data_IF_140515662975
#
_entry.id   IF_140515662975
#
_cell.length_a   1.000
_cell.length_b   1.000
_cell.length_c   1.000
_cell.angle_alpha   90.00
_cell.angle_beta   90.00
_cell.angle_gamma   90.00
#
_symmetry.space_group_name_H-M   'P 1'
#
loop_
_entity.id
_entity.type
_entity.pdbx_description
1 polymer ?
#
# COMPACT_ATOMS: atom_id res chain seq x y z
N UNK A 1 -4.69 -2.64 -2.17
CA UNK A 1 -4.22 -3.98 -1.54
C UNK A 1 -5.34 -4.98 -1.20
N UNK A 2 -6.62 -4.31 -0.19
CA UNK A 2 -7.29 -5.25 0.50
C UNK A 2 -7.96 -6.00 -0.78
N UNK A 3 -9.05 -4.82 -1.30
CA UNK A 3 -9.41 -5.32 -2.74
C UNK A 3 -8.94 -6.92 -4.05
N UNK A 4 -8.09 -6.49 -3.61
CA UNK A 4 -7.02 -7.42 -4.75
C UNK A 4 -6.64 -8.92 -4.19
N UNK A 5 -6.08 -8.72 -2.65
CA UNK A 5 -6.45 -9.52 -1.96
C UNK A 5 -6.92 -10.81 -2.01
N UNK A 6 -8.22 -9.81 -1.83
CA UNK A 6 -10.29 -10.67 -1.76
C UNK A 6 -10.04 -10.96 -2.87
N UNK A 7 -10.03 -10.37 -4.02
CA UNK A 7 -10.08 -11.29 -5.50
C UNK A 7 -9.26 -12.39 -5.73
N UNK A 8 -8.12 -12.88 -5.11
CA UNK A 8 -7.35 -13.85 -4.82
C UNK A 8 -7.89 -14.96 -4.08
N UNK A 9 -8.82 -14.18 -3.08
CA UNK A 9 -9.27 -15.09 -1.53
C UNK A 9 -10.89 -15.64 -2.38
N UNK A 10 -11.56 -14.66 -2.99
CA UNK A 10 -12.41 -15.06 -4.05
C UNK A 10 -12.88 -16.45 -4.64
N UNK A 11 -11.17 -16.31 -5.93
CA UNK A 11 -11.17 -17.05 -6.93
C UNK A 11 -10.51 -18.96 -6.27
N UNK A 12 -10.64 -18.35 -4.97
CA UNK A 12 -10.31 -20.13 -4.00
C UNK A 12 -11.28 -19.91 -3.18
N UNK A 13 -12.20 -19.74 -3.47
CA UNK A 13 -13.67 -19.54 -2.44
C UNK A 13 -13.74 -19.55 -0.90
N UNK A 14 -12.41 -19.00 -0.56
CA UNK A 14 -11.65 -18.37 0.89
C UNK A 14 -12.65 -17.19 1.25
N UNK A 15 -13.13 -16.91 2.26
CA UNK A 15 -13.65 -15.68 2.81
C UNK A 15 -13.15 -14.51 2.56
N UNK A 16 -13.46 -13.48 2.92
CA UNK A 16 -12.74 -12.10 2.85
C UNK A 16 -12.26 -11.96 3.83
N UNK A 17 -11.21 -10.99 3.63
CA UNK A 17 -10.69 -10.11 4.87
C UNK A 17 -11.53 -8.97 5.12
N UNK A 18 -11.27 -8.44 6.69
CA UNK A 18 -11.10 -7.02 7.09
C UNK A 18 -10.47 -7.00 7.02
N UNK A 19 -10.43 -4.71 6.97
CA UNK A 19 -9.06 -4.16 7.93
C UNK A 19 -9.30 -4.38 9.15
N UNK A 20 -8.03 -4.21 9.84
CA UNK A 20 -7.78 -4.08 11.38
C UNK A 20 -6.69 -3.29 11.29
N UNK A 21 -7.42 -1.99 12.35
CA UNK A 21 -6.25 -0.43 12.75
C UNK A 21 -4.83 -1.14 13.18
N UNK A 22 -4.66 -2.05 14.33
CA UNK A 22 -3.61 -2.90 14.88
C UNK A 22 -2.97 -3.59 13.90
N UNK A 23 -3.04 -4.96 13.21
CA UNK A 23 -2.53 -4.87 12.30
C UNK A 23 -1.80 -3.63 10.97
N UNK A 24 -2.83 -2.80 10.52
CA UNK A 24 -2.03 -1.91 10.13
C UNK A 24 -1.04 -1.06 10.17
N UNK A 25 -1.43 -0.76 12.31
CA UNK A 25 -0.21 0.28 12.60
C UNK A 25 1.46 -0.84 12.66
N UNK A 26 1.35 -2.30 12.64
CA UNK A 26 1.95 -2.94 12.80
C UNK A 26 2.58 -2.82 11.42
N UNK A 27 2.10 -2.93 10.33
CA UNK A 27 2.40 -2.95 8.70
C UNK A 27 3.44 -1.65 8.43
N UNK A 28 2.20 -0.37 9.23
CA UNK A 28 2.97 0.62 8.70
C UNK A 28 4.31 0.76 9.40
N UNK A 29 5.07 0.16 10.63
CA UNK A 29 6.09 0.37 11.42
C UNK A 29 7.10 -0.52 10.38
N UNK A 30 6.88 -1.81 10.07
CA UNK A 30 7.94 -2.56 8.94
C UNK A 30 7.98 -2.02 7.57
N UNK A 31 7.09 -0.98 6.85
CA UNK A 31 6.88 -0.38 5.88
C UNK A 31 8.34 0.76 5.83
N UNK A 32 7.68 1.51 6.76
CA UNK A 32 8.44 2.79 6.87
C UNK A 32 9.91 2.07 7.52
N UNK A 33 10.26 1.26 8.05
CA UNK A 33 11.27 1.00 8.77
C UNK A 33 12.64 0.40 7.79
N UNK A 34 12.13 -0.31 7.14
CA UNK A 34 12.16 -0.67 5.90
C UNK A 34 12.60 0.09 4.44
N UNK A 35 12.02 0.81 4.52
CA UNK A 35 12.41 2.35 3.69
C UNK A 35 13.12 3.35 4.31
N UNK A 36 12.88 3.48 5.04
CA UNK A 36 14.06 4.42 6.43
C UNK A 36 15.72 3.93 6.26
N UNK A 37 15.71 2.67 6.55
CA UNK A 37 17.08 1.94 6.83
C UNK A 37 17.38 0.75 5.51
N UNK A 38 16.75 1.11 4.10
CA UNK A 38 17.12 0.87 2.70
C UNK A 38 17.39 -0.64 3.29
N UNK A 39 15.91 -1.74 3.45
CA UNK A 39 16.74 -2.76 3.51
C UNK A 39 15.15 -3.89 3.14
N UNK A 40 15.44 -4.85 2.84
CA UNK A 40 14.06 -5.67 2.75
C UNK A 40 14.07 -6.93 3.67
N UNK A 41 13.59 -7.17 4.67
CA UNK A 41 13.38 -8.56 5.51
C UNK A 41 12.52 -8.34 6.54
N UNK A 42 11.64 -9.57 7.20
CA UNK A 42 10.74 -9.56 7.71
C UNK A 42 11.28 -9.26 9.45
N UNK A 43 12.78 -9.28 9.74
CA UNK A 43 13.19 -8.50 11.05
C UNK A 43 13.39 -7.41 10.36
N UNK A 44 12.83 -6.58 11.72
CA UNK A 44 12.70 -4.55 11.73
C UNK A 44 14.71 -4.28 12.14
N UNK A 45 14.66 -3.01 11.47
CA UNK A 45 16.04 -2.47 11.80
C UNK A 45 16.18 -2.49 13.41
N UNK A 46 15.60 -2.75 14.46
CA UNK A 46 15.36 -3.02 15.69
C UNK A 46 15.54 -4.29 16.39
N UNK A 47 15.72 -5.29 15.57
CA UNK A 47 15.48 -6.52 15.31
C UNK A 47 13.97 -7.23 16.06
N UNK A 48 12.81 -6.18 15.57
CA UNK A 48 11.35 -6.46 16.01
C UNK A 48 11.34 -7.71 15.13
N UNK A 49 10.43 -8.72 15.39
CA UNK A 49 9.59 -9.79 14.87
C UNK A 49 8.64 -8.81 13.92
N UNK A 50 7.50 -9.96 13.15
CA UNK A 50 6.32 -9.53 12.98
C UNK A 50 5.49 -9.89 14.29
N UNK A 51 5.61 -10.52 15.28
CA UNK A 51 4.60 -11.07 16.43
C UNK A 51 5.01 -10.11 18.09
N UNK A 52 6.32 -9.69 17.44
CA UNK A 52 6.52 -8.71 18.64
C UNK A 52 5.95 -7.43 18.10
N UNK A 53 6.30 -6.85 16.81
CA UNK A 53 5.56 -5.84 16.12
C UNK A 53 3.82 -5.88 16.18
N UNK A 54 3.32 -6.51 15.99
CA UNK A 54 1.64 -6.57 15.94
C UNK A 54 1.48 -7.08 17.31
N UNK A 55 1.94 -7.93 18.61
CA UNK A 55 1.56 -7.95 19.79
C UNK A 55 1.90 -6.25 20.71
N UNK A 56 2.34 -5.39 20.36
CA UNK A 56 3.20 -4.01 20.77
C UNK A 56 1.70 -3.52 20.54
N UNK A 57 1.09 -3.55 19.52
CA UNK A 57 -0.29 -2.78 19.11
C UNK A 57 -1.38 -3.19 19.54
N UNK A 58 -1.03 -3.67 20.69
CA UNK A 58 -2.01 -4.72 21.59
C UNK A 58 -3.51 -5.69 20.78
N UNK A 59 -2.86 -6.27 19.52
CA UNK A 59 -3.73 -6.87 18.85
C UNK A 59 -3.66 -8.17 19.45
N UNK A 60 -4.53 -8.98 19.78
CA UNK A 60 -4.77 -10.30 20.40
C UNK A 60 -5.29 -11.26 19.27
N UNK A 61 -3.78 -11.64 18.75
CA UNK A 61 -3.94 -13.00 18.21
C UNK A 61 -3.82 -14.45 18.18
N UNK A 62 -4.46 -15.31 17.39
CA UNK A 62 -4.89 -16.53 17.32
C UNK A 62 -3.72 -17.72 16.50
N UNK A 63 -3.31 -16.46 15.29
CA UNK A 63 -2.93 -16.77 13.96
C UNK A 63 -1.96 -15.43 13.47
N UNK A 64 -1.39 -15.06 12.62
CA UNK A 64 -0.39 -14.48 12.19
C UNK A 64 0.91 -15.00 11.19
N UNK A 65 0.49 -14.05 9.57
CA UNK A 65 1.29 -14.07 9.26
C UNK A 65 1.43 -12.75 8.22
N UNK A 66 3.00 -12.86 7.32
CA UNK A 66 3.23 -11.25 7.00
C UNK A 66 4.04 -12.06 5.37
N UNK A 67 4.07 -11.00 4.54
CA UNK A 67 4.05 -10.99 3.79
C UNK A 67 4.81 -9.19 3.41
N UNK A 68 6.58 -9.56 3.32
CA UNK A 68 7.27 -8.29 2.59
C UNK A 68 7.49 -7.99 1.46
N UNK A 69 7.80 -6.89 0.70
CA UNK A 69 8.44 -6.96 -0.60
C UNK A 69 8.96 -5.38 -0.76
N UNK A 70 9.50 -5.33 -1.95
CA UNK A 70 10.28 -4.15 -1.93
C UNK A 70 10.43 -3.93 -4.00
N UNK A 71 10.33 -2.60 -4.28
CA UNK A 71 10.69 -2.50 -5.86
C UNK A 71 9.16 -2.60 -6.85
N UNK A 72 8.05 -3.06 -6.42
CA UNK A 72 6.97 -3.01 -7.13
C UNK A 72 6.32 -1.72 -6.96
N UNK A 73 5.76 -1.09 -7.90
CA UNK A 73 5.38 -0.01 -8.35
C UNK A 73 4.03 0.45 -7.62
N UNK A 74 3.05 -0.51 -8.06
CA UNK A 74 1.80 -0.73 -7.90
C UNK A 74 1.37 -2.10 -6.80
N UNK A 75 0.10 -1.74 -6.37
CA UNK A 75 -0.55 -2.90 -5.66
C UNK A 75 -0.70 -4.42 -6.63
N UNK A 76 -0.68 -3.96 -7.93
CA UNK A 76 -1.23 -5.16 -8.78
C UNK A 76 0.10 -6.16 -9.22
N UNK A 77 1.22 -5.41 -8.96
CA UNK A 77 2.53 -6.07 -9.68
C UNK A 77 2.96 -6.33 -8.14
N UNK A 78 2.78 -6.09 -7.17
CA UNK A 78 3.25 -6.51 -5.48
C UNK A 78 2.54 -7.52 -5.39
N UNK A 79 1.26 -7.56 -5.33
CA UNK A 79 0.29 -9.04 -5.36
C UNK A 79 0.53 -9.70 -5.86
N UNK A 80 0.96 -9.63 -7.57
CA UNK A 80 1.42 -10.66 -8.43
C UNK A 80 2.56 -11.42 -7.98
N UNK A 81 3.44 -10.58 -7.31
CA UNK A 81 4.70 -11.15 -6.78
C UNK A 81 4.75 -12.30 -5.77
N UNK A 82 4.08 -11.61 -4.90
CA UNK A 82 3.19 -12.42 -3.32
C UNK A 82 2.72 -13.85 -3.89
N UNK A 83 2.27 -13.67 -4.91
CA UNK A 83 0.86 -14.50 -5.72
C UNK A 83 1.85 -15.78 -6.52
N UNK A 84 3.05 -15.03 -7.24
CA UNK A 84 4.34 -16.17 -7.56
C UNK A 84 5.13 -16.89 -6.64
N UNK A 85 5.13 -16.37 -5.36
CA UNK A 85 5.56 -17.34 -4.34
C UNK A 85 5.18 -18.05 -3.79
N UNK A 86 5.57 -18.90 -3.46
CA UNK A 86 5.24 -20.25 -2.70
C UNK A 86 4.36 -19.93 -1.11
N UNK A 87 5.54 -19.55 -0.83
CA UNK A 87 5.51 -18.88 0.98
C UNK A 87 4.42 -17.88 1.03
N UNK A 88 4.81 -16.68 0.28
CA UNK A 88 3.75 -15.62 0.32
C UNK A 88 2.46 -15.50 -0.16
N UNK A 89 2.11 -16.65 -1.06
CA UNK A 89 0.85 -17.20 -1.67
C UNK A 89 0.24 -17.61 -0.93
N UNK A 90 0.74 -18.60 0.39
CA UNK A 90 0.58 -19.74 1.10
C UNK A 90 -0.39 -18.71 2.48
N UNK A 91 0.17 -17.57 2.79
CA UNK A 91 -0.06 -16.42 3.69
C UNK A 91 -1.45 -15.68 3.15
N UNK A 92 -1.70 -15.43 1.80
CA UNK A 92 -2.72 -15.16 1.38
C UNK A 92 -3.71 -15.67 1.34
N UNK A 93 -3.64 -17.22 1.12
CA UNK A 93 -5.12 -17.73 1.20
C UNK A 93 -5.01 -18.67 2.32
N UNK A 94 -4.60 -18.32 3.33
CA UNK A 94 -4.52 -18.59 4.42
C UNK A 94 -5.73 -18.42 5.55
N UNK A 95 -6.15 -19.47 6.60
CA UNK A 95 -6.86 -19.27 7.22
C UNK A 95 -7.00 -18.38 8.72
N UNK A 96 -7.45 -16.91 8.21
CA UNK A 96 -7.10 -15.42 8.62
C UNK A 96 -8.70 -14.60 8.66
N UNK A 97 -8.65 -13.76 9.20
CA UNK A 97 -10.21 -13.01 9.00
C UNK A 97 -9.95 -11.48 8.98
N UNK A 98 -8.86 -10.50 9.47
CA UNK A 98 -8.46 -9.57 9.35
C UNK A 98 -7.14 -9.57 8.47
N UNK A 99 -6.83 -8.35 8.41
CA UNK A 99 -5.53 -7.79 7.08
C UNK A 99 -5.19 -6.74 8.05
N UNK A 100 -3.91 -6.62 7.81
CA UNK A 100 -3.66 -4.70 7.97
C UNK A 100 -2.24 -4.72 6.99
N UNK A 101 -2.22 -3.51 5.99
CA UNK A 101 -1.66 -3.30 4.91
C UNK A 101 -0.66 -2.22 5.38
N UNK A 102 0.39 -1.74 4.64
CA UNK A 102 1.05 -0.27 3.79
C UNK A 102 1.96 -0.18 3.15
N UNK A 103 2.41 0.85 2.25
CA UNK A 103 3.35 1.11 1.40
C UNK A 103 4.02 2.23 2.41
N UNK A 104 4.82 2.68 1.77
CA UNK A 104 6.32 3.39 2.24
C UNK A 104 7.36 3.53 0.89
N UNK A 105 7.63 5.29 0.65
CA UNK A 105 8.35 5.64 -0.21
C UNK A 105 9.33 6.03 -0.16
N UNK A 106 10.43 5.73 -0.55
CA UNK A 106 11.38 7.02 -0.12
C UNK A 106 12.70 6.72 -1.49
N UNK A 107 12.87 7.66 -2.37
CA UNK A 107 13.72 8.02 -2.98
C UNK A 107 15.11 7.86 -3.48
N UNK A 108 15.32 7.48 -1.81
CA UNK A 108 17.12 7.97 -1.77
C UNK A 108 17.58 6.64 -1.65
N UNK A 109 16.42 5.24 -1.53
CA UNK A 109 16.58 4.21 -0.68
C UNK A 109 16.65 3.25 -2.40
N UNK A 110 17.11 1.62 -2.37
CA UNK A 110 17.47 1.00 -2.88
C UNK A 110 16.19 0.67 -4.15
N UNK A 111 15.44 0.37 -3.56
CA UNK A 111 13.58 -0.13 -3.99
C UNK A 111 13.00 0.89 -4.44
N UNK A 112 13.00 2.27 -3.65
CA UNK A 112 11.95 3.36 -3.69
C UNK A 112 10.59 2.66 -2.78
N UNK A 113 10.12 1.97 -3.43
CA UNK A 113 8.80 1.09 -2.83
C UNK A 113 8.74 0.06 -2.01
N UNK A 114 8.25 0.37 -0.80
CA UNK A 114 8.00 -1.51 -0.02
C UNK A 114 6.91 -1.71 0.57
N UNK A 115 6.82 -2.11 0.95
CA UNK A 115 5.47 -2.89 1.02
C UNK A 115 5.21 -4.47 2.64
N UNK A 116 4.22 -3.91 3.06
CA UNK A 116 4.15 -4.64 3.97
C UNK A 116 2.71 -5.40 3.96
N UNK A 117 1.78 -6.50 4.04
CA UNK A 117 0.81 -7.32 4.48
C UNK A 117 1.22 -8.22 5.77
N UNK A 118 0.06 -8.00 7.34
CA UNK A 118 -0.12 -8.38 7.92
C UNK A 118 -1.04 -8.92 7.61
N UNK A 119 -1.09 -10.30 8.49
CA UNK A 119 -2.77 -11.21 8.17
C UNK A 119 -2.94 -11.87 9.44
N UNK A 120 -4.14 -11.58 10.31
CA UNK A 120 -4.31 -12.06 11.60
C UNK A 120 -6.00 -13.12 11.95
N UNK A 121 -5.48 -13.72 12.43
CA UNK A 121 -6.99 -14.48 13.17
C UNK A 121 -7.45 -14.09 14.77
N UNK A 122 -7.87 -13.68 15.54
CA UNK A 122 -8.36 -13.47 16.39
C UNK A 122 -10.27 -13.96 16.90
N UNK A 123 -10.42 -14.37 18.02
CA UNK A 123 -11.46 -14.58 18.49
C UNK A 123 -11.80 -12.92 19.30
N UNK A 124 -11.01 -11.96 20.01
CA UNK A 124 -11.52 -11.25 20.49
C UNK A 124 -11.10 -9.68 20.03
N UNK A 125 -10.95 -9.50 18.48
CA UNK A 125 -10.40 -8.58 17.69
C UNK A 125 -11.84 -8.05 16.92
N UNK A 126 -11.61 -7.05 16.13
CA UNK A 126 -12.90 -6.87 15.18
C UNK A 126 -12.16 -6.15 14.11
N UNK A 127 -13.54 -5.60 12.76
CA UNK A 127 -12.72 -5.22 11.86
C UNK A 127 -12.54 -4.22 12.06
N UNK A 128 -12.10 -3.51 12.00
CA UNK A 128 -12.29 -1.51 12.47
C UNK A 128 -12.73 -0.56 11.62
N UNK A 129 -12.70 -0.85 9.81
CA UNK A 129 -13.19 -0.41 8.99
C UNK A 129 -14.48 -0.91 8.57
N UNK A 130 -15.49 -0.82 9.01
CA UNK A 130 -16.62 -1.24 8.68
C UNK A 130 -17.31 -0.16 7.48
N UNK A 131 -16.57 0.92 7.34
CA UNK A 131 -17.20 2.09 6.55
C UNK A 131 -16.34 1.87 5.06
N UNK A 132 -16.69 0.75 4.21
CA UNK A 132 -16.13 0.73 3.22
C UNK A 132 -17.00 1.52 1.93
N UNK A 133 -17.82 2.62 2.57
CA UNK A 133 -18.05 3.67 2.13
C UNK A 133 -17.30 4.59 1.12
N UNK A 134 -16.14 4.30 1.05
CA UNK A 134 -15.22 5.37 0.49
C UNK A 134 -14.82 5.00 -1.17
N UNK A 135 -15.77 3.37 -1.23
CA UNK A 135 -15.18 3.25 -3.06
C UNK A 135 -16.70 2.60 -3.27
N UNK A 136 -17.76 2.99 -3.39
CA UNK A 136 -18.66 2.97 -3.86
C UNK A 136 -18.40 3.94 -4.45
N UNK A 137 -18.22 3.67 -6.20
CA UNK A 137 -18.49 4.70 -7.40
C UNK A 137 -19.83 5.57 -6.77
N UNK A 138 -19.85 6.39 -6.29
CA UNK A 138 -21.17 7.25 -6.70
C UNK A 138 -21.28 7.31 -8.18
N UNK A 139 -22.50 7.32 -8.16
CA UNK A 139 -23.56 7.60 -9.71
C UNK A 139 -22.94 8.51 -11.16
N UNK A 140 -22.94 7.90 -11.60
CA UNK A 140 -22.15 8.97 -13.15
C UNK A 140 -23.32 9.93 -13.06
N UNK A 141 -22.56 11.12 -13.15
CA UNK A 141 -23.68 12.28 -12.83
C UNK A 141 -23.78 12.52 -14.53
N UNK A 142 -25.27 11.98 -14.36
CA UNK A 142 -26.38 12.46 -15.55
C UNK A 142 -27.08 13.75 -15.65
N UNK A 143 -26.56 14.61 -16.60
CA UNK A 143 -27.79 15.70 -17.08
C UNK A 143 -26.89 16.92 -16.82
N UNK A 144 -26.59 17.17 -17.71
CA UNK A 144 -26.55 18.43 -18.59
C UNK A 144 -26.87 19.76 -18.01
N UNK A 145 -25.70 21.02 -17.82
CA UNK A 145 -26.13 22.57 -18.22
C UNK A 145 -24.59 23.09 -19.00
N UNK A 146 -25.11 24.22 -20.00
CA UNK A 146 -25.30 24.82 -21.42
C UNK A 146 -23.82 25.06 -21.77
N UNK A 147 -24.17 25.87 -22.97
CA UNK A 147 -22.70 25.42 -23.36
C UNK A 147 -22.54 27.30 -23.27
N UNK A 148 -21.01 27.58 -22.36
CA UNK A 148 -20.63 28.81 -22.07
C UNK A 148 -19.77 29.32 -24.01
N UNK A 149 -20.57 30.60 -24.22
CA UNK A 149 -19.73 30.93 -25.73
C UNK A 149 -18.32 31.17 -25.80
N UNK A 150 -18.02 30.92 -26.29
CA UNK A 150 -16.12 31.02 -26.60
C UNK A 150 -16.34 32.67 -27.35
N UNK A 151 -15.54 33.94 -27.14
CA UNK A 151 -15.08 35.15 -27.65
C UNK A 151 -13.50 34.97 -27.70
N UNK A 152 -13.28 35.30 -28.73
CA UNK A 152 -12.06 35.14 -29.50
C UNK A 152 -10.85 36.22 -28.68
N UNK A 153 -9.82 35.83 -29.02
CA UNK A 153 -8.73 36.75 -29.40
C UNK A 153 -8.35 38.17 -28.54
N UNK A 154 -6.85 38.78 -28.16
CA UNK A 154 -5.60 38.97 -28.82
C UNK A 154 -4.61 38.74 -27.97
N UNK A 155 -3.14 38.57 -28.55
CA UNK A 155 -1.81 38.75 -28.74
C UNK A 155 -0.65 38.86 -27.53
N UNK A 156 0.01 38.06 -28.04
CA UNK A 156 1.32 38.25 -27.39
C UNK A 156 2.33 39.63 -27.50
N UNK A 157 3.66 39.43 -26.00
CA UNK A 157 4.91 39.62 -27.06
C UNK A 157 5.90 39.43 -26.16
N UNK A 158 7.32 38.56 -26.88
CA UNK A 158 8.08 37.70 -26.60
C UNK A 158 9.23 38.76 -26.08
N UNK A 159 9.88 37.41 -25.36
CA UNK A 159 11.56 37.76 -24.95
C UNK A 159 12.65 38.58 -23.69
N UNK A 160 12.93 38.23 -23.02
CA UNK A 160 14.85 38.46 -23.25
C UNK A 160 15.10 37.63 -21.97
N UNK A 161 16.53 37.30 -22.55
CA UNK A 161 17.57 36.56 -21.86
C UNK A 161 18.19 36.83 -20.09
N UNK A 162 18.56 36.10 -19.96
CA UNK A 162 20.07 36.07 -19.22
C UNK A 162 20.50 34.54 -18.53
N UNK A 163 21.63 33.83 -18.90
CA UNK A 163 22.66 33.15 -18.91
C UNK A 163 23.12 32.82 -17.44
N UNK A 164 23.64 31.43 -16.78
CA UNK A 164 24.03 31.52 -16.03
C UNK A 164 25.36 29.78 -16.76
N UNK A 165 26.13 30.24 -16.93
CA UNK A 165 27.28 29.67 -17.38
C UNK A 165 28.68 29.41 -16.81
N UNK A 166 29.25 28.41 -16.22
CA UNK A 166 30.53 28.00 -15.81
C UNK A 166 30.49 27.08 -15.22
N UNK A 167 31.92 25.91 -15.26
CA UNK A 167 33.10 26.04 -16.34
C UNK A 167 33.45 24.84 -16.88
N UNK A 168 34.10 24.87 -18.27
CA UNK A 168 35.22 23.68 -18.76
C UNK A 168 36.43 23.38 -17.56
N UNK A 169 37.04 22.14 -17.73
CA UNK A 169 38.16 21.79 -17.06
C UNK A 169 38.90 21.43 -18.69
N UNK A 170 40.54 21.37 -17.91
CA UNK A 170 41.71 21.63 -18.77
C UNK A 170 41.99 20.20 -19.32
#
# INVERSE_FOLDING_TARGET
MLARVNKERAAKKLPALCMNSKLMAASTRQSNDMATNNFLSHTGSDGSTMTSRVTATGYKWNALAENVAAGQKDVDSVVNAWMNSSGHRANILGDYTMFGTAYAYNDGSTYKHYWTQNFGKSTTEKCNYEDAEFFAPTEAPTALVPAVKVVESVEAPSANDSAYAAPKTV
#
